data_IF_982083029813
#
_entry.id   IF_982083029813
#
_cell.length_a   1.000
_cell.length_b   1.000
_cell.length_c   1.000
_cell.angle_alpha   90.00
_cell.angle_beta   90.00
_cell.angle_gamma   90.00
#
_symmetry.space_group_name_H-M   'P 1'
#
loop_
_entity.id
_entity.type
_entity.pdbx_description
1 polymer ?
#
# COMPACT_ATOMS: atom_id res chain seq x y z
N UNK A 1 -21.92 -2.64 11.90
CA UNK A 1 -20.20 -2.61 11.75
C UNK A 1 -19.54 -2.20 10.72
N UNK A 2 -18.60 -1.60 10.85
CA UNK A 2 -18.04 -0.79 9.71
C UNK A 2 -17.16 -1.80 9.01
N UNK A 3 -16.77 -2.10 7.83
CA UNK A 3 -15.46 -2.51 7.03
C UNK A 3 -14.14 -2.28 7.38
N UNK A 4 -13.20 -2.97 7.60
CA UNK A 4 -12.02 -2.64 7.84
C UNK A 4 -11.08 -3.38 7.27
N UNK A 5 -9.88 -2.86 6.82
CA UNK A 5 -8.60 -3.75 5.93
C UNK A 5 -7.79 -4.23 7.94
N UNK A 6 -7.11 -5.42 7.18
CA UNK A 6 -6.45 -6.42 8.20
C UNK A 6 -5.11 -5.86 7.47
N UNK A 7 -5.13 -6.06 6.27
CA UNK A 7 -3.49 -6.17 5.67
C UNK A 7 -3.68 -6.03 4.30
N UNK A 8 -2.65 -5.49 3.24
CA UNK A 8 -2.95 -4.62 2.13
C UNK A 8 -1.38 -4.97 1.95
N UNK A 9 -0.68 -6.05 0.80
CA UNK A 9 0.47 -5.93 0.14
C UNK A 9 0.54 -6.09 -0.99
N UNK A 10 1.18 -4.90 -1.78
CA UNK A 10 1.64 -5.12 -3.65
C UNK A 10 2.32 -6.76 -3.67
N UNK A 11 1.48 -7.22 -4.62
CA UNK A 11 1.92 -8.43 -5.55
C UNK A 11 1.92 -8.04 -7.07
N UNK A 12 2.83 -7.65 -7.63
CA UNK A 12 2.74 -7.25 -9.03
C UNK A 12 1.37 -5.91 -9.03
N UNK A 13 0.94 -6.14 -10.29
CA UNK A 13 -0.20 -5.11 -10.69
C UNK A 13 -1.71 -5.44 -9.80
N UNK A 14 -1.28 -6.37 -8.62
CA UNK A 14 -2.45 -6.47 -7.77
C UNK A 14 -2.03 -6.56 -6.71
N UNK A 15 -3.14 -6.06 -5.43
CA UNK A 15 -2.93 -5.54 -4.13
C UNK A 15 -4.13 -7.04 -3.45
N UNK A 16 -2.90 -7.43 -2.36
CA UNK A 16 -3.40 -8.61 -2.06
C UNK A 16 -4.00 -8.58 -0.72
N UNK A 17 -5.30 -8.19 -0.51
CA UNK A 17 -6.29 -7.68 0.67
C UNK A 17 -7.08 -8.83 1.39
N UNK A 18 -6.43 -8.77 3.13
CA UNK A 18 -7.11 -9.32 3.93
C UNK A 18 -7.79 -8.48 4.53
N UNK A 19 -9.29 -8.17 4.83
CA UNK A 19 -10.25 -7.32 5.10
C UNK A 19 -11.39 -7.99 5.94
N UNK A 20 -12.29 -6.96 6.93
CA UNK A 20 -13.70 -7.74 7.52
C UNK A 20 -14.52 -6.76 6.61
N UNK A 21 -15.64 -7.79 5.76
CA UNK A 21 -16.53 -7.23 4.99
C UNK A 21 -17.76 -7.76 5.61
N UNK A 22 -18.61 -7.17 5.61
CA UNK A 22 -19.85 -7.34 6.16
C UNK A 22 -19.76 -8.44 7.45
N UNK A 23 -19.03 -8.22 8.65
CA UNK A 23 -18.83 -9.04 9.93
C UNK A 23 -18.10 -10.64 9.25
N UNK A 24 -17.14 -10.33 8.36
CA UNK A 24 -16.91 -11.41 7.76
C UNK A 24 -15.47 -11.10 7.45
N UNK A 25 -14.56 -12.27 7.75
CA UNK A 25 -12.94 -12.14 7.30
C UNK A 25 -12.56 -12.57 5.92
N UNK A 26 -12.57 -12.09 5.03
CA UNK A 26 -11.99 -12.21 3.44
C UNK A 26 -10.99 -11.53 2.97
N UNK A 27 -10.67 -12.75 2.01
CA UNK A 27 -9.35 -12.26 1.20
C UNK A 27 -9.78 -12.00 -0.34
N UNK A 28 -8.64 -10.85 -0.63
CA UNK A 28 -9.29 -10.77 -2.03
C UNK A 28 -7.76 -10.23 -2.74
N UNK A 29 -7.82 -10.51 -4.73
CA UNK A 29 -7.24 -10.20 -5.51
C UNK A 29 -7.68 -8.91 -6.27
N UNK A 30 -6.90 -7.71 -5.54
CA UNK A 30 -7.56 -6.29 -6.61
C UNK A 30 -6.34 -6.26 -7.78
N UNK A 31 -7.14 -6.30 -8.90
CA UNK A 31 -6.19 -5.41 -10.08
C UNK A 31 -6.54 -3.97 -9.57
N UNK A 32 -4.90 -3.29 -9.47
CA UNK A 32 -5.66 -1.96 -9.27
C UNK A 32 -4.64 -0.62 -10.21
N UNK A 33 -5.35 0.48 -10.28
CA UNK A 33 -5.35 1.46 -11.04
C UNK A 33 -4.85 2.68 -10.25
N UNK A 34 -3.50 3.06 -10.29
CA UNK A 34 -3.11 4.11 -9.15
C UNK A 34 -2.97 5.32 -9.92
N UNK A 35 -3.17 6.56 -9.07
CA UNK A 35 -3.27 7.58 -9.88
C UNK A 35 -1.74 8.36 -9.47
N UNK A 36 -0.99 8.89 -10.32
CA UNK A 36 0.23 10.11 -9.56
C UNK A 36 -0.18 11.12 -10.31
N UNK A 37 0.81 12.44 -9.93
CA UNK A 37 0.05 13.50 -10.17
C UNK A 37 1.50 13.85 -10.93
N UNK A 38 0.97 15.29 -12.38
CA UNK A 38 1.71 16.27 -12.74
C UNK A 38 1.34 17.55 -12.85
N UNK A 39 2.42 18.53 -12.60
CA UNK A 39 1.92 19.76 -12.63
C UNK A 39 1.16 20.22 -13.50
N UNK A 40 0.20 21.23 -13.64
CA UNK A 40 -0.90 21.62 -14.50
C UNK A 40 -1.04 23.13 -14.50
N UNK A 41 -0.88 23.83 -15.51
CA UNK A 41 -1.32 24.99 -16.25
C UNK A 41 -2.33 25.55 -15.77
N UNK A 42 -3.07 24.74 -15.65
CA UNK A 42 -4.93 25.05 -15.50
C UNK A 42 -4.88 25.08 -14.13
N UNK A 43 -6.01 26.02 -13.67
CA UNK A 43 -6.50 25.05 -12.00
C UNK A 43 -7.50 24.08 -11.86
N UNK A 44 -6.79 23.65 -10.84
CA UNK A 44 -7.34 22.13 -11.10
C UNK A 44 -7.87 21.57 -9.33
N UNK A 45 -8.34 20.87 -8.98
CA UNK A 45 -8.73 20.48 -7.68
C UNK A 45 -7.77 20.11 -7.04
N UNK A 46 -6.69 19.63 -7.38
CA UNK A 46 -5.35 19.16 -6.57
C UNK A 46 -3.98 19.92 -6.70
N UNK A 47 -3.56 20.31 -5.40
CA UNK A 47 -2.35 21.11 -5.09
C UNK A 47 -1.50 20.30 -4.13
N UNK A 48 -0.24 20.81 -4.76
CA UNK A 48 0.65 20.26 -3.88
C UNK A 48 1.11 20.76 -2.77
N UNK A 49 1.97 20.46 -1.69
CA UNK A 49 2.09 21.06 -0.49
C UNK A 49 2.25 23.00 -0.34
N UNK A 50 2.78 22.87 -1.54
CA UNK A 50 2.97 24.33 -1.79
C UNK A 50 2.34 25.19 -2.66
N UNK A 51 0.79 24.33 -3.15
CA UNK A 51 -0.16 25.45 -3.17
C UNK A 51 -0.45 25.06 -5.18
N UNK A 52 0.69 24.58 -5.55
CA UNK A 52 0.48 24.75 -7.19
C UNK A 52 0.02 23.49 -7.43
N UNK A 53 -1.26 23.70 -8.78
CA UNK A 53 -1.77 23.27 -9.33
C UNK A 53 -1.18 22.16 -10.35
N UNK A 54 -1.99 20.68 -9.94
CA UNK A 54 -1.93 19.30 -10.41
C UNK A 54 -2.44 18.27 -10.90
N UNK A 55 -2.88 17.94 -12.38
CA UNK A 55 -3.62 17.12 -12.71
C UNK A 55 -3.44 15.31 -12.49
N UNK A 56 -4.50 14.92 -12.10
CA UNK A 56 -4.22 13.11 -11.69
C UNK A 56 -3.92 12.54 -13.24
N UNK A 57 -3.33 11.74 -13.19
CA UNK A 57 -2.52 10.57 -14.19
C UNK A 57 -3.33 9.46 -13.96
N UNK A 58 -4.19 8.79 -14.18
CA UNK A 58 -4.44 7.28 -14.02
C UNK A 58 -3.41 6.46 -14.71
N UNK A 59 -3.23 5.72 -14.69
CA UNK A 59 -2.86 4.25 -14.79
C UNK A 59 -3.61 2.63 -15.01
N UNK A 60 -3.32 2.16 -15.79
CA UNK A 60 -3.91 1.00 -16.11
C UNK A 60 -3.90 -0.57 -15.45
N UNK A 61 -2.35 0.10 -14.73
CA UNK A 61 -1.86 -1.03 -14.00
C UNK A 61 -0.36 -0.49 -13.27
N UNK A 62 0.12 -0.81 -11.90
CA UNK A 62 0.87 -0.60 -11.26
C UNK A 62 2.16 -0.39 -11.69
N UNK A 63 2.21 -1.06 -12.54
CA UNK A 63 3.78 -1.21 -13.52
C UNK A 63 4.11 -0.26 -14.00
N UNK A 64 2.64 0.15 -15.16
CA UNK A 64 2.73 1.45 -15.87
C UNK A 64 3.41 2.81 -14.80
N UNK A 65 2.72 2.74 -13.75
CA UNK A 65 2.95 3.82 -12.81
C UNK A 65 4.05 3.81 -12.16
N UNK A 66 4.88 2.37 -12.35
CA UNK A 66 6.36 2.35 -11.51
C UNK A 66 7.45 2.78 -12.98
N UNK A 67 6.73 2.27 -14.16
CA UNK A 67 7.29 2.70 -15.51
C UNK A 67 7.34 4.16 -15.87
N UNK A 68 6.52 4.68 -15.52
CA UNK A 68 6.14 6.34 -15.64
C UNK A 68 7.31 7.02 -14.99
N UNK A 69 7.77 6.32 -13.33
CA UNK A 69 8.33 7.49 -12.37
C UNK A 69 9.68 6.82 -12.60
N UNK A 70 9.97 5.49 -13.47
CA UNK A 70 11.73 5.25 -13.69
C UNK A 70 11.74 5.91 -15.31
N UNK A 71 10.94 6.53 -15.76
CA UNK A 71 11.17 7.39 -16.78
C UNK A 71 11.48 8.82 -16.11
N UNK A 72 10.95 9.27 -14.99
CA UNK A 72 11.34 10.55 -14.51
C UNK A 72 12.09 10.47 -13.15
N UNK A 73 12.91 9.09 -13.27
CA UNK A 73 14.08 9.55 -12.65
C UNK A 73 15.14 10.36 -12.26
N UNK A 74 15.69 11.35 -13.51
CA UNK A 74 16.59 12.40 -13.62
C UNK A 74 15.44 13.78 -13.29
N UNK A 75 14.28 13.46 -13.12
CA UNK A 75 12.98 15.23 -13.10
C UNK A 75 12.16 14.30 -11.97
N UNK A 76 12.22 14.15 -10.76
CA UNK A 76 11.56 13.59 -9.63
C UNK A 76 10.80 14.73 -9.26
N UNK A 77 11.30 15.74 -9.33
CA UNK A 77 10.43 17.03 -8.71
C UNK A 77 8.55 17.36 -10.11
N UNK A 78 8.83 16.64 -11.07
CA UNK A 78 7.93 16.81 -11.82
C UNK A 78 6.68 16.00 -11.25
N UNK A 79 7.04 14.92 -10.76
CA UNK A 79 5.89 13.96 -10.39
C UNK A 79 5.82 14.26 -9.62
N UNK A 80 4.35 13.86 -9.01
CA UNK A 80 3.90 13.82 -7.24
C UNK A 80 3.07 12.56 -7.29
N UNK A 81 2.49 12.27 -5.67
CA UNK A 81 1.87 11.15 -5.14
C UNK A 81 3.15 10.34 -3.92
N UNK A 82 1.95 9.36 -4.08
CA UNK A 82 2.95 8.07 -3.23
C UNK A 82 2.85 6.89 -3.82
N UNK A 83 3.88 6.31 -3.99
CA UNK A 83 4.37 4.97 -5.33
C UNK A 83 4.11 3.76 -4.35
N UNK A 84 4.12 3.73 -2.68
CA UNK A 84 3.54 2.89 -2.02
C UNK A 84 2.00 2.85 -2.38
N UNK A 85 1.48 1.80 -3.59
CA UNK A 85 0.56 2.24 -3.81
C UNK A 85 -0.48 1.39 -3.20
N UNK A 86 -0.28 0.15 -2.24
CA UNK A 86 -0.75 -0.20 -0.89
C UNK A 86 -1.43 1.16 -0.05
N UNK A 87 -1.05 1.95 0.29
CA UNK A 87 -1.66 2.93 1.06
C UNK A 87 -2.69 3.97 0.57
N UNK A 88 -2.16 4.06 -1.22
CA UNK A 88 -3.20 5.04 -1.79
C UNK A 88 -4.46 3.84 -1.80
N UNK A 89 -4.30 2.47 -2.34
CA UNK A 89 -5.48 1.94 -1.78
C UNK A 89 -6.20 2.05 -0.84
N UNK A 90 -5.73 1.78 0.25
CA UNK A 90 -6.36 1.89 1.90
C UNK A 90 -6.83 3.88 1.58
N UNK A 91 -6.12 4.74 1.83
CA UNK A 91 -6.58 5.62 1.80
C UNK A 91 -8.17 6.15 0.74
N UNK A 92 -8.02 5.46 -0.58
CA UNK A 92 -8.92 5.39 -1.56
C UNK A 92 -10.24 4.71 -1.34
N UNK A 93 -10.07 3.28 -0.34
CA UNK A 93 -11.03 2.80 -0.01
C UNK A 93 -11.78 2.90 1.22
N UNK A 94 -11.02 3.31 2.38
CA UNK A 94 -10.87 3.81 3.95
C UNK A 94 -10.77 4.94 3.74
N UNK A 95 -11.30 6.34 3.50
CA UNK A 95 -11.18 7.45 3.26
C UNK A 95 -11.24 7.97 5.00
N UNK A 96 -12.25 7.77 5.62
CA UNK A 96 -12.49 8.29 7.11
C UNK A 96 -11.99 7.78 8.22
N UNK A 97 -12.08 7.70 9.14
CA UNK A 97 -11.50 7.11 10.15
C UNK A 97 -12.28 5.37 10.21
N UNK A 98 -11.24 4.52 10.27
CA UNK A 98 -11.05 3.57 10.29
C UNK A 98 -11.78 3.09 11.78
N UNK A 99 -12.72 2.43 12.15
CA UNK A 99 -13.38 1.89 13.02
C UNK A 99 -12.87 0.37 13.07
N UNK A 100 -11.66 -0.33 13.54
CA UNK A 100 -11.43 -1.22 13.74
C UNK A 100 -11.83 -2.17 15.18
N UNK A 101 -11.61 -3.75 14.92
CA UNK A 101 -11.95 -3.93 16.51
C UNK A 101 -10.81 -5.04 16.59
N UNK A 102 -10.38 -5.36 17.71
CA UNK A 102 -9.08 -5.87 18.42
C UNK A 102 -9.72 -7.56 18.27
N UNK A 103 -11.13 -7.77 18.58
CA UNK A 103 -11.64 -9.50 18.78
C UNK A 103 -11.65 -10.02 17.26
N UNK A 104 -11.46 -9.25 16.77
CA UNK A 104 -11.47 -9.68 14.85
C UNK A 104 -10.26 -10.04 14.54
N UNK A 105 -9.43 -9.64 15.17
CA UNK A 105 -7.84 -9.94 14.94
C UNK A 105 -7.03 -11.26 15.28
N UNK A 106 -6.63 -11.87 14.50
CA UNK A 106 -5.81 -13.24 14.70
C UNK A 106 -4.54 -12.60 15.52
N UNK A 107 -4.03 -12.31 16.59
CA UNK A 107 -3.06 -12.28 17.38
C UNK A 107 -2.40 -13.29 18.29
N UNK A 108 -0.91 -13.49 17.42
CA UNK A 108 -0.28 -14.88 17.09
C UNK A 108 0.77 -14.22 18.31
N UNK A 109 0.93 -14.86 19.76
CA UNK A 109 2.36 -14.66 20.33
C UNK A 109 2.81 -15.69 19.98
N UNK A 110 4.24 -16.33 19.60
CA UNK A 110 5.53 -16.92 19.40
C UNK A 110 6.76 -16.84 19.88
N UNK A 111 6.88 -17.88 20.65
CA UNK A 111 8.33 -18.44 21.03
C UNK A 111 9.26 -19.48 20.87
N UNK A 112 10.57 -19.49 20.36
CA UNK A 112 11.04 -20.38 20.13
C UNK A 112 12.49 -20.75 20.34
N UNK A 113 13.10 -21.83 21.20
CA UNK A 113 13.78 -21.83 22.36
C UNK A 113 15.07 -23.26 21.18
N UNK A 114 16.32 -22.91 20.85
CA UNK A 114 16.87 -23.62 19.89
C UNK A 114 18.38 -24.01 20.67
N UNK A 115 18.59 -25.22 21.15
CA UNK A 115 19.94 -25.67 21.39
C UNK A 115 20.90 -25.41 20.91
N UNK A 116 22.09 -24.81 21.27
CA UNK A 116 23.56 -24.66 20.15
C UNK A 116 24.50 -25.10 20.91
N UNK A 117 25.11 -26.17 20.41
CA UNK A 117 26.68 -26.66 21.15
C UNK A 117 27.42 -25.52 20.66
N UNK A 118 27.32 -24.87 19.33
CA UNK A 118 28.65 -24.42 18.97
C UNK A 118 28.47 -22.95 18.90
N UNK A 119 27.69 -22.03 19.38
CA UNK A 119 27.49 -21.29 20.03
C UNK A 119 26.12 -20.06 19.52
N UNK A 120 26.10 -19.36 18.90
CA UNK A 120 24.59 -18.80 18.76
C UNK A 120 24.05 -19.06 17.46
N UNK A 121 22.76 -19.87 17.96
CA UNK A 121 22.09 -20.33 16.91
C UNK A 121 21.73 -19.47 15.86
N UNK A 122 22.33 -19.52 14.95
CA UNK A 122 22.17 -18.48 13.36
C UNK A 122 21.22 -19.04 12.51
N UNK A 123 20.17 -18.17 12.96
CA UNK A 123 18.66 -18.65 12.05
C UNK A 123 18.56 -18.39 10.35
N UNK A 124 20.32 -18.30 9.79
CA UNK A 124 20.55 -18.70 8.42
C UNK A 124 21.04 -19.87 7.71
N UNK A 125 21.23 -20.62 9.27
CA UNK A 125 21.87 -21.62 9.04
C UNK A 125 20.63 -22.99 9.13
N UNK A 126 19.96 -22.39 10.52
CA UNK A 126 19.00 -23.86 10.67
C UNK A 126 19.60 -24.98 10.83
N UNK A 127 21.05 -25.49 11.44
CA UNK A 127 21.86 -26.42 11.73
C UNK A 127 21.44 -26.94 12.55
#
# INVERSE_FOLDING_TARGET
MSDFYINVIQYGNQLLVREFDNGKRVNRRITFEPTLYVESRKNSKWKTLEGRNVEPVRFKSIRDAKDFLNMHQNTPELVHGLDAFQYVYIGDKYPDFVNWDMEKLLLITLDIEVESENGFPDAQKAD
#
